data_IF_696082555634
#
_entry.id   IF_696082555634
#
_cell.length_a   1.000
_cell.length_b   1.000
_cell.length_c   1.000
_cell.angle_alpha   90.00
_cell.angle_beta   90.00
_cell.angle_gamma   90.00
#
_symmetry.space_group_name_H-M   'P 1'
#
loop_
_entity.id
_entity.type
_entity.pdbx_description
1 polymer ?
#
# COMPACT_ATOMS: atom_id res chain seq x y z
N UNK A 1 -24.69 16.50 22.91
CA UNK A 1 -23.43 16.09 23.30
C UNK A 1 -22.69 14.73 23.65
N UNK A 2 -22.05 14.16 23.00
CA UNK A 2 -21.70 12.78 23.00
C UNK A 2 -20.37 12.15 23.98
N UNK A 3 -21.08 11.70 25.26
CA UNK A 3 -19.64 10.92 25.90
C UNK A 3 -18.68 10.35 25.44
N UNK A 4 -17.56 10.22 25.87
CA UNK A 4 -16.38 9.62 25.42
C UNK A 4 -16.94 8.10 24.91
N UNK A 5 -16.77 7.45 25.99
CA UNK A 5 -17.80 5.98 25.99
C UNK A 5 -18.32 5.42 24.89
N UNK A 6 -19.30 6.38 24.51
CA UNK A 6 -20.57 6.36 23.64
C UNK A 6 -20.02 6.36 22.15
N UNK A 7 -18.88 7.51 22.06
CA UNK A 7 -18.37 7.31 21.24
C UNK A 7 -17.00 6.25 20.88
N UNK A 8 -16.61 5.44 21.84
CA UNK A 8 -15.63 4.47 21.66
C UNK A 8 -16.64 3.24 21.10
N UNK A 9 -17.89 3.32 21.43
CA UNK A 9 -19.08 2.23 21.43
C UNK A 9 -19.43 2.73 19.85
N UNK A 10 -19.78 3.42 19.36
CA UNK A 10 -19.78 3.60 17.74
C UNK A 10 -18.71 3.32 17.03
N UNK A 11 -17.42 3.39 17.44
CA UNK A 11 -16.18 3.24 16.66
C UNK A 11 -16.19 1.39 16.65
N UNK A 12 -17.02 0.78 17.86
CA UNK A 12 -16.95 -0.76 17.64
C UNK A 12 -17.91 -0.75 16.95
N UNK A 13 -18.99 -0.21 16.90
CA UNK A 13 -20.11 -0.34 16.00
C UNK A 13 -19.79 -0.48 14.65
N UNK A 14 -18.74 0.34 14.16
CA UNK A 14 -18.03 0.66 12.58
C UNK A 14 -17.30 -0.39 12.36
N UNK A 15 -16.34 -0.96 13.06
CA UNK A 15 -15.15 -1.60 12.84
C UNK A 15 -15.89 -3.34 13.01
N UNK A 16 -16.84 -3.57 13.65
CA UNK A 16 -17.48 -4.75 13.42
C UNK A 16 -18.17 -4.68 11.78
N UNK A 17 -19.01 -3.67 11.49
CA UNK A 17 -19.06 -2.99 10.31
C UNK A 17 -18.60 -3.67 9.31
N UNK A 18 -16.88 -3.36 9.12
CA UNK A 18 -15.95 -3.48 8.75
C UNK A 18 -15.89 -4.55 8.26
N UNK A 19 -15.56 -5.54 9.48
CA UNK A 19 -15.56 -6.99 10.21
C UNK A 19 -16.52 -8.17 8.91
N UNK A 20 -17.49 -7.27 8.86
CA UNK A 20 -18.78 -8.37 8.50
C UNK A 20 -18.48 -7.82 6.50
N UNK A 21 -17.96 -7.04 5.79
CA UNK A 21 -17.47 -7.03 4.93
C UNK A 21 -16.76 -8.50 3.94
N UNK A 22 -17.17 -9.02 3.45
CA UNK A 22 -16.53 -10.51 2.86
C UNK A 22 -16.29 -10.15 1.11
N UNK A 23 -15.30 -11.03 0.68
CA UNK A 23 -14.93 -11.06 -0.72
C UNK A 23 -14.02 -12.21 -0.81
N UNK A 24 -14.99 -13.42 -1.29
CA UNK A 24 -14.39 -14.53 -2.26
C UNK A 24 -13.45 -14.18 -3.44
N UNK A 25 -12.57 -15.44 -3.42
CA UNK A 25 -11.35 -15.12 -4.72
C UNK A 25 -11.11 -16.65 -4.90
N UNK A 26 -10.29 -16.82 -5.91
CA UNK A 26 -10.26 -17.72 -7.02
C UNK A 26 -9.13 -19.01 -5.59
N UNK A 27 -9.00 -20.27 -5.65
CA UNK A 27 -8.21 -20.84 -4.58
C UNK A 27 -7.27 -20.39 -4.90
N UNK A 28 -6.32 -20.23 -6.05
CA UNK A 28 -5.08 -20.09 -6.12
C UNK A 28 -4.57 -18.46 -5.61
N UNK A 29 -5.50 -18.19 -5.90
CA UNK A 29 -5.06 -16.25 -5.44
C UNK A 29 -5.53 -15.84 -4.07
N UNK A 30 -6.31 -16.66 -3.33
CA UNK A 30 -6.55 -17.07 -1.79
C UNK A 30 -5.70 -17.62 -1.53
N UNK A 31 -4.23 -17.91 -1.92
CA UNK A 31 -3.06 -18.77 -0.79
C UNK A 31 -2.06 -17.36 -1.19
N UNK A 32 -2.13 -16.12 -1.64
CA UNK A 32 -1.67 -14.68 -2.23
C UNK A 32 -2.49 -13.85 -0.74
N UNK A 33 -3.48 -14.10 -0.05
CA UNK A 33 -4.15 -13.63 0.28
C UNK A 33 -4.89 -14.32 1.80
N UNK A 34 -4.20 -14.76 2.42
CA UNK A 34 -4.36 -15.71 3.65
C UNK A 34 -5.25 -15.01 4.58
N UNK A 35 -6.00 -15.61 5.01
CA UNK A 35 -7.22 -15.13 6.14
C UNK A 35 -8.02 -14.23 5.48
N UNK A 36 -8.82 -14.35 4.20
CA UNK A 36 -10.15 -13.09 3.43
C UNK A 36 -9.65 -11.82 3.99
N UNK A 37 -8.54 -11.18 4.06
CA UNK A 37 -8.58 -9.81 4.02
C UNK A 37 -9.41 -9.03 3.23
N UNK A 38 -9.70 -8.01 3.52
CA UNK A 38 -10.17 -6.94 3.11
C UNK A 38 -9.06 -5.49 2.95
N UNK A 39 -8.38 -5.00 3.87
CA UNK A 39 -7.69 -4.20 4.16
C UNK A 39 -7.99 -3.09 4.05
N UNK A 40 -9.54 -2.53 5.26
CA UNK A 40 -9.73 -1.63 5.08
C UNK A 40 -9.34 -0.59 6.15
N UNK A 41 -8.22 0.46 5.99
CA UNK A 41 -6.99 0.91 6.62
C UNK A 41 -7.81 2.45 7.58
N UNK A 42 -7.42 2.71 8.29
CA UNK A 42 -7.63 3.68 9.44
C UNK A 42 -6.49 4.41 9.52
N UNK A 43 -6.42 5.93 9.22
CA UNK A 43 -5.20 6.53 9.47
C UNK A 43 -4.89 7.46 10.67
N UNK A 44 -4.38 7.49 11.56
CA UNK A 44 -4.03 8.21 12.46
C UNK A 44 -2.75 8.93 12.98
N UNK A 45 -2.47 10.29 13.33
CA UNK A 45 -1.44 10.54 14.01
C UNK A 45 -0.98 11.65 12.53
N UNK A 46 0.46 11.86 12.28
CA UNK A 46 1.12 12.78 11.22
C UNK A 46 0.98 14.00 11.79
N UNK A 47 1.21 14.90 10.81
CA UNK A 47 1.10 16.36 10.58
C UNK A 47 0.09 16.83 10.07
N UNK A 48 -0.36 18.09 10.38
CA UNK A 48 -1.20 19.12 9.21
C UNK A 48 -0.26 20.23 8.91
N UNK A 49 -0.48 21.16 8.33
CA UNK A 49 -0.47 22.47 7.38
C UNK A 49 -1.26 23.20 8.39
N UNK A 50 -0.72 24.27 9.27
CA UNK A 50 -1.61 25.42 9.68
C UNK A 50 -0.97 26.49 9.39
N UNK A 51 -1.74 27.26 8.63
CA UNK A 51 -0.80 28.70 8.25
C UNK A 51 0.48 28.00 8.31
N UNK A 52 0.60 26.97 6.98
CA UNK A 52 2.03 26.69 6.26
C UNK A 52 2.75 25.87 7.20
N UNK A 53 2.63 26.13 8.40
CA UNK A 53 3.60 25.57 9.27
C UNK A 53 3.02 24.02 9.71
N UNK A 54 4.48 23.38 9.80
CA UNK A 54 3.56 21.70 10.21
C UNK A 54 3.45 21.80 11.76
N UNK A 55 2.17 21.11 11.83
CA UNK A 55 1.84 20.85 13.04
C UNK A 55 1.58 19.35 13.90
N UNK A 56 1.62 19.14 14.92
CA UNK A 56 1.16 17.35 15.18
C UNK A 56 -0.65 17.48 14.95
N UNK A 57 -1.31 16.34 14.26
CA UNK A 57 -2.15 16.30 14.25
C UNK A 57 -2.29 15.57 15.02
N UNK A 58 -1.77 14.95 16.21
CA UNK A 58 -2.72 13.81 17.09
C UNK A 58 -3.61 14.72 17.87
N UNK A 59 -4.77 14.04 17.96
CA UNK A 59 -6.05 14.88 18.92
C UNK A 59 -6.98 13.86 19.47
N UNK A 60 -7.80 14.51 20.54
CA UNK A 60 -8.52 13.28 21.83
C UNK A 60 -9.16 12.57 20.45
N UNK A 61 -9.39 12.40 19.43
CA UNK A 61 -10.22 11.45 18.60
C UNK A 61 -9.34 10.49 18.04
N UNK A 62 -8.19 10.53 17.69
CA UNK A 62 -6.62 9.68 17.78
C UNK A 62 -6.67 9.13 18.91
N UNK A 63 -6.42 9.32 20.26
CA UNK A 63 -6.55 8.33 21.16
C UNK A 63 -7.84 7.55 21.69
N UNK A 64 -9.13 7.92 21.13
CA UNK A 64 -10.56 7.19 21.19
C UNK A 64 -10.06 6.39 20.28
N UNK A 65 -9.57 6.38 18.57
CA UNK A 65 -9.96 5.29 18.04
C UNK A 65 -8.67 4.42 18.03
N UNK A 66 -7.12 4.96 18.44
CA UNK A 66 -6.45 3.67 19.25
C UNK A 66 -6.95 2.83 20.30
N UNK A 67 -7.42 3.62 21.43
CA UNK A 67 -7.95 2.36 22.41
C UNK A 67 -9.04 1.97 21.85
N UNK A 68 -10.34 2.41 20.99
CA UNK A 68 -11.09 1.10 20.25
C UNK A 68 -10.53 -0.06 19.69
N UNK A 69 -9.73 0.43 18.92
CA UNK A 69 -8.93 -0.85 18.13
C UNK A 69 -8.58 -1.95 19.40
N UNK A 70 -7.75 -1.16 20.09
CA UNK A 70 -6.96 -1.96 21.25
C UNK A 70 -7.83 -2.64 22.26
N UNK A 71 -9.49 -2.28 22.55
CA UNK A 71 -10.31 -2.64 23.21
C UNK A 71 -10.83 -3.99 22.49
N UNK A 72 -11.09 -3.91 20.65
CA UNK A 72 -11.99 -4.94 20.11
C UNK A 72 -11.20 -5.62 19.71
N UNK A 73 -9.24 -5.71 19.53
CA UNK A 73 -8.50 -6.01 18.66
C UNK A 73 -9.09 -6.99 17.65
N UNK A 74 -9.70 -6.46 16.77
CA UNK A 74 -10.83 -6.91 15.26
C UNK A 74 -9.33 -7.24 14.05
N UNK A 75 -9.71 -7.86 13.04
CA UNK A 75 -8.82 -7.48 12.27
C UNK A 75 -9.52 -6.18 11.15
N UNK A 76 -10.46 -5.98 11.61
CA UNK A 76 -10.76 -4.82 10.69
C UNK A 76 -11.32 -3.53 11.61
N UNK A 77 -10.63 -2.18 12.00
CA UNK A 77 -9.71 -1.64 10.43
C UNK A 77 -8.59 -2.32 10.38
N UNK A 78 -7.76 -1.77 9.63
CA UNK A 78 -6.09 -2.24 9.65
C UNK A 78 -5.61 -0.70 10.10
N UNK A 79 -5.27 -0.74 11.61
CA UNK A 79 -5.16 0.47 12.07
C UNK A 79 -3.57 0.95 11.47
N UNK A 80 -3.18 2.06 10.86
CA UNK A 80 -2.26 2.67 10.60
C UNK A 80 -1.89 4.35 11.57
N UNK A 81 -0.81 4.56 12.12
CA UNK A 81 -0.16 5.65 13.07
C UNK A 81 1.06 6.10 11.94
N UNK A 82 1.11 7.61 11.68
CA UNK A 82 1.60 8.53 11.24
C UNK A 82 2.55 9.04 12.08
N UNK A 83 3.52 8.35 12.09
CA UNK A 83 4.61 8.95 12.77
C UNK A 83 5.76 10.05 12.47
N UNK A 84 6.01 11.14 13.22
CA UNK A 84 6.68 11.57 13.00
C UNK A 84 7.57 12.60 13.97
N UNK A 85 8.57 13.30 14.37
CA UNK A 85 9.75 13.40 14.90
C UNK A 85 9.07 14.38 15.79
N UNK A 86 8.25 14.92 15.78
CA UNK A 86 7.52 15.82 16.91
C UNK A 86 6.14 15.05 17.65
N UNK A 87 6.25 13.88 17.28
CA UNK A 87 5.25 13.39 17.82
C UNK A 87 5.36 13.17 19.29
N UNK A 88 4.41 13.06 20.57
CA UNK A 88 4.27 13.21 22.27
C UNK A 88 5.03 11.58 22.06
N UNK A 89 5.77 11.42 23.20
CA UNK A 89 6.09 10.29 23.85
C UNK A 89 4.92 9.59 24.67
N UNK A 90 3.81 10.36 25.13
CA UNK A 90 2.33 10.14 25.27
C UNK A 90 1.87 9.02 24.39
N UNK A 91 1.55 9.47 23.14
CA UNK A 91 1.11 9.30 22.07
C UNK A 91 1.76 7.78 22.07
N UNK A 92 2.97 7.95 21.43
CA UNK A 92 4.00 6.81 21.50
C UNK A 92 4.04 5.46 22.39
N UNK A 93 3.55 6.05 23.27
CA UNK A 93 3.52 4.80 24.41
C UNK A 93 2.08 4.36 24.53
N UNK A 94 1.13 5.05 24.17
CA UNK A 94 -0.05 4.26 24.28
C UNK A 94 -0.29 3.76 23.00
N UNK A 95 0.57 3.86 21.75
CA UNK A 95 0.78 2.69 20.55
C UNK A 95 1.37 1.65 21.00
N UNK A 96 2.31 1.63 21.88
CA UNK A 96 3.11 0.56 22.32
C UNK A 96 1.96 -0.49 23.24
N UNK A 97 1.16 0.08 23.98
CA UNK A 97 -0.27 -0.43 25.01
C UNK A 97 -0.92 -0.86 24.31
N UNK A 98 -1.44 -0.26 22.81
CA UNK A 98 -2.05 -1.35 22.04
C UNK A 98 -1.69 -2.63 21.59
N UNK A 99 0.25 -1.82 20.60
CA UNK A 99 0.88 -3.57 20.14
C UNK A 99 0.75 -4.36 21.37
N UNK A 100 1.04 -4.07 22.21
CA UNK A 100 0.96 -5.59 23.76
C UNK A 100 -0.58 -6.02 23.77
N UNK A 101 -1.66 -5.36 23.16
CA UNK A 101 -2.79 -6.27 23.04
C UNK A 101 -2.80 -7.92 21.82
N UNK A 102 -1.32 -7.89 21.39
CA UNK A 102 -1.10 -8.78 20.19
C UNK A 102 -1.84 -9.52 19.39
N UNK A 103 -2.53 -8.00 18.68
CA UNK A 103 -3.09 -8.27 17.44
C UNK A 103 -2.62 -7.87 16.45
N UNK A 104 -1.44 -7.11 16.31
CA UNK A 104 -0.66 -7.04 15.32
C UNK A 104 -0.95 -5.18 14.70
N UNK A 105 -1.18 -4.73 15.71
CA UNK A 105 -1.49 -3.04 15.34
C UNK A 105 -1.31 -2.34 16.50
N UNK A 106 -1.38 -0.95 16.69
CA UNK A 106 -1.49 -0.08 15.05
C UNK A 106 0.64 -0.19 14.40
N UNK A 107 0.33 -0.07 13.16
CA UNK A 107 1.27 -0.26 12.33
C UNK A 107 2.30 1.43 12.41
N UNK A 108 3.11 1.84 11.49
CA UNK A 108 3.63 2.80 11.24
C UNK A 108 3.85 3.18 10.10
N UNK A 109 3.58 4.76 9.59
CA UNK A 109 4.19 5.43 8.29
C UNK A 109 4.64 6.28 8.55
N UNK A 110 6.32 6.85 8.11
CA UNK A 110 7.03 7.63 9.00
C UNK A 110 6.57 8.68 7.41
N UNK A 111 6.11 9.96 8.39
CA UNK A 111 6.17 11.00 7.41
C UNK A 111 7.62 11.45 7.36
N UNK A 112 8.85 11.45 7.99
CA UNK A 112 10.12 12.44 7.56
C UNK A 112 10.63 11.61 6.50
N UNK A 113 10.30 10.71 5.46
CA UNK A 113 10.40 10.11 4.34
C UNK A 113 9.01 10.38 3.39
N UNK A 114 7.79 9.93 3.90
CA UNK A 114 6.77 9.90 2.78
C UNK A 114 6.31 11.29 2.59
N UNK A 115 6.85 12.76 3.12
CA UNK A 115 6.07 13.86 2.94
C UNK A 115 6.82 14.52 1.90
N UNK A 116 8.45 14.22 2.24
CA UNK A 116 9.40 14.28 1.60
C UNK A 116 9.68 13.98 0.02
N UNK A 117 9.44 12.73 0.14
CA UNK A 117 9.63 12.09 -1.52
C UNK A 117 8.34 12.01 -1.80
N UNK A 118 6.74 12.62 -1.47
CA UNK A 118 5.62 13.12 -1.96
C UNK A 118 5.97 14.20 -2.97
N UNK A 119 6.75 15.99 -2.08
CA UNK A 119 6.57 16.64 -2.75
C UNK A 119 7.91 16.27 -3.63
N UNK A 120 8.66 15.83 -4.04
CA UNK A 120 9.79 15.51 -4.86
C UNK A 120 8.83 14.55 -6.28
N UNK A 121 8.03 13.76 -6.03
CA UNK A 121 7.59 13.59 -6.95
C UNK A 121 6.31 13.91 -7.65
N UNK A 122 6.42 15.74 -6.89
CA UNK A 122 5.06 16.68 -7.56
C UNK A 122 3.98 17.07 -6.92
N UNK A 123 3.64 16.05 -5.74
CA UNK A 123 2.42 16.72 -4.84
C UNK A 123 3.00 17.54 -4.35
N UNK A 124 1.11 18.36 -4.19
CA UNK A 124 1.46 19.68 -3.31
C UNK A 124 1.59 19.62 -1.86
N UNK A 125 2.46 20.64 -1.23
CA UNK A 125 2.67 20.48 0.37
C UNK A 125 1.60 20.03 1.20
N UNK A 126 0.59 20.70 1.02
CA UNK A 126 -0.99 20.76 1.38
C UNK A 126 -1.38 18.95 1.58
N UNK A 127 -1.41 18.76 0.30
CA UNK A 127 -1.95 16.86 -0.02
C UNK A 127 -0.66 15.89 0.28
N UNK A 128 0.60 16.70 0.65
CA UNK A 128 1.54 15.49 1.09
C UNK A 128 1.42 16.07 2.46
N UNK A 129 0.98 16.40 3.26
CA UNK A 129 0.92 16.53 4.81
C UNK A 129 -0.14 15.71 4.95
N UNK A 130 -1.35 15.91 3.89
CA UNK A 130 -2.61 15.04 4.23
C UNK A 130 -2.25 13.50 3.41
N UNK A 131 -1.16 13.23 3.46
CA UNK A 131 -1.48 11.57 3.88
C UNK A 131 -2.27 10.82 3.83
N UNK A 132 -2.76 9.63 3.30
CA UNK A 132 -3.10 8.67 4.21
C UNK A 132 -2.65 6.87 3.60
N UNK A 133 -2.15 5.95 4.73
CA UNK A 133 -2.35 5.10 4.20
C UNK A 133 -3.25 3.93 3.81
N UNK A 134 -3.18 3.26 2.53
CA UNK A 134 -3.91 2.41 2.00
C UNK A 134 -4.04 1.45 1.96
N UNK A 135 -4.78 0.40 2.26
CA UNK A 135 -4.76 -1.17 2.48
C UNK A 135 -3.79 -1.49 3.45
N UNK A 136 -2.62 -1.90 2.56
CA UNK A 136 -1.71 -2.82 4.01
C UNK A 136 -0.82 -1.14 4.48
N UNK A 137 0.53 -0.91 3.54
CA UNK A 137 1.66 0.09 3.96
C UNK A 137 1.62 1.37 2.89
N UNK A 138 1.40 1.05 1.94
CA UNK A 138 1.15 1.71 0.63
C UNK A 138 0.46 3.51 1.30
N UNK A 139 0.87 4.04 0.70
CA UNK A 139 0.64 5.93 1.22
C UNK A 139 0.29 6.62 0.09
N UNK A 140 -1.17 7.22 -0.22
CA UNK A 140 -1.94 8.30 -1.25
C UNK A 140 -2.40 9.14 -0.43
N UNK A 141 -2.63 10.19 -1.23
CA UNK A 141 -3.62 11.28 -1.09
C UNK A 141 -5.16 11.02 -1.07
N UNK A 142 -5.92 10.79 0.30
CA UNK A 142 -7.38 10.95 0.23
C UNK A 142 -7.94 11.32 -0.63
N UNK A 143 -9.02 10.67 -1.40
CA UNK A 143 -10.03 11.26 -2.37
C UNK A 143 -8.76 12.16 -3.55
N UNK A 144 -7.69 12.26 -3.71
CA UNK A 144 -7.02 12.86 -4.22
C UNK A 144 -6.31 12.03 -4.86
N UNK A 145 -5.94 10.23 -5.40
CA UNK A 145 -5.26 9.34 -5.92
C UNK A 145 -5.94 8.50 -6.73
N UNK A 146 -5.34 8.11 -7.76
CA UNK A 146 -5.95 7.23 -8.62
C UNK A 146 -5.73 5.59 -7.80
N UNK A 147 -6.23 4.85 -8.45
CA UNK A 147 -5.93 3.31 -7.87
C UNK A 147 -5.33 2.79 -7.84
N UNK A 148 -4.51 2.38 -6.58
CA UNK A 148 -3.61 1.10 -6.47
C UNK A 148 -2.00 1.84 -6.45
N UNK A 149 -2.23 3.01 -6.06
CA UNK A 149 -0.78 3.20 -5.08
C UNK A 149 0.20 2.44 -5.23
N UNK A 150 -0.08 1.10 -4.63
CA UNK A 150 0.59 -0.41 -4.89
C UNK A 150 -0.30 -1.72 -5.37
N UNK A 151 0.01 -2.55 -5.49
CA UNK A 151 -0.84 -4.34 -5.56
C UNK A 151 -0.94 -4.24 -7.46
N UNK A 152 0.03 -3.69 -8.40
CA UNK A 152 -0.26 -4.20 -9.61
C UNK A 152 -0.19 -5.51 -9.96
N UNK A 153 1.31 -5.70 -10.79
CA UNK A 153 1.88 -7.13 -11.19
C UNK A 153 2.46 -7.61 -9.95
N UNK A 154 2.92 -8.50 -9.71
CA UNK A 154 4.30 -9.61 -8.73
C UNK A 154 5.15 -10.27 -10.02
N UNK A 155 6.15 -9.94 -9.90
CA UNK A 155 7.19 -10.07 -10.34
C UNK A 155 8.37 -11.10 -8.60
N UNK A 156 8.25 -12.38 -9.24
CA UNK A 156 9.05 -13.18 -8.65
C UNK A 156 10.53 -12.33 -8.90
N UNK A 157 11.40 -11.77 -7.91
CA UNK A 157 12.71 -11.92 -8.20
C UNK A 157 13.75 -12.87 -7.87
N UNK A 158 13.21 -14.19 -6.83
CA UNK A 158 14.23 -15.40 -6.47
C UNK A 158 14.04 -16.18 -7.91
N UNK A 159 12.89 -16.18 -8.59
CA UNK A 159 12.86 -17.28 -9.24
C UNK A 159 13.75 -16.61 -10.84
N UNK A 160 13.31 -15.26 -11.32
CA UNK A 160 14.13 -14.52 -12.26
C UNK A 160 15.65 -14.43 -11.69
N UNK A 161 16.44 -14.38 -10.47
CA UNK A 161 17.87 -14.71 -10.27
C UNK A 161 18.39 -15.62 -10.49
N UNK A 162 17.83 -16.82 -9.99
CA UNK A 162 17.49 -18.14 -10.81
C UNK A 162 17.64 -18.56 -12.05
N UNK A 163 17.20 -17.82 -12.92
CA UNK A 163 17.32 -17.95 -14.04
C UNK A 163 18.63 -17.15 -15.03
N UNK A 164 18.53 -15.60 -14.26
CA UNK A 164 20.14 -15.08 -14.18
C UNK A 164 21.60 -15.94 -14.02
N UNK A 165 21.08 -16.81 -12.86
CA UNK A 165 22.14 -17.85 -12.72
C UNK A 165 22.29 -19.00 -13.62
N UNK A 166 21.43 -19.28 -14.28
CA UNK A 166 21.28 -20.31 -15.22
C UNK A 166 20.70 -20.13 -16.64
N UNK A 167 21.75 -19.32 -17.46
CA UNK A 167 21.48 -19.60 -19.00
C UNK A 167 19.70 -18.76 -18.96
N UNK A 168 19.58 -18.25 -18.34
CA UNK A 168 17.62 -17.67 -18.47
C UNK A 168 16.89 -18.82 -18.14
N UNK A 169 17.21 -20.18 -17.56
CA UNK A 169 16.33 -20.70 -17.55
C UNK A 169 15.58 -20.42 -15.85
N UNK A 170 13.94 -20.53 -15.76
CA UNK A 170 13.96 -20.62 -15.02
C UNK A 170 13.45 -22.09 -14.27
N UNK A 171 13.83 -21.89 -12.78
CA UNK A 171 14.10 -23.46 -12.33
C UNK A 171 13.16 -23.93 -12.36
N UNK A 172 12.15 -23.91 -12.27
CA UNK A 172 10.35 -23.97 -11.04
C UNK A 172 9.84 -24.55 -12.69
N UNK A 173 9.77 -23.94 -13.69
CA UNK A 173 9.16 -24.50 -14.81
C UNK A 173 9.91 -25.36 -16.17
N UNK A 174 11.30 -24.86 -16.15
CA UNK A 174 12.55 -25.29 -17.17
C UNK A 174 12.34 -23.99 -18.50
N UNK A 175 11.29 -23.18 -18.40
CA UNK A 175 11.10 -22.12 -19.72
C UNK A 175 12.55 -21.53 -19.78
N UNK A 176 12.64 -20.85 -20.89
CA UNK A 176 13.73 -20.03 -20.84
C UNK A 176 13.15 -18.25 -21.55
N UNK A 177 12.92 -17.49 -21.18
CA UNK A 177 12.18 -16.51 -21.77
C UNK A 177 12.92 -15.42 -22.10
N UNK A 178 14.18 -15.14 -21.49
CA UNK A 178 15.04 -14.60 -22.17
C UNK A 178 16.33 -15.09 -22.05
N UNK A 179 17.13 -16.01 -23.03
CA UNK A 179 17.98 -16.68 -23.45
C UNK A 179 19.59 -16.05 -22.89
N UNK A 180 20.67 -16.38 -21.90
CA UNK A 180 21.53 -15.71 -22.06
C UNK A 180 22.96 -16.89 -22.14
N UNK A 181 24.19 -16.61 -22.38
CA UNK A 181 25.26 -17.77 -22.86
C UNK A 181 25.51 -18.19 -21.04
N UNK A 182 25.78 -17.69 -20.15
CA UNK A 182 26.59 -17.56 -18.68
C UNK A 182 25.50 -18.08 -18.19
N UNK A 183 25.94 -19.24 -17.02
CA UNK A 183 25.48 -20.10 -16.34
C UNK A 183 26.53 -20.69 -15.15
N UNK A 184 25.80 -20.78 -14.08
CA UNK A 184 26.39 -21.57 -13.26
C UNK A 184 27.07 -23.07 -13.40
N UNK A 185 25.99 -23.90 -14.34
CA UNK A 185 25.91 -25.34 -14.68
C UNK A 185 27.68 -24.99 -15.58
N UNK A 186 27.54 -23.93 -16.37
CA UNK A 186 28.56 -24.13 -17.53
C UNK A 186 29.97 -23.56 -17.27
N UNK A 187 30.28 -23.23 -15.55
CA UNK A 187 31.20 -22.74 -14.65
C UNK A 187 31.79 -21.60 -16.01
N UNK A 188 31.63 -20.34 -16.74
CA UNK A 188 31.51 -19.34 -17.30
C UNK A 188 31.16 -18.26 -16.85
N UNK A 189 31.03 -17.94 -15.97
CA UNK A 189 30.86 -16.86 -15.05
C UNK A 189 32.73 -16.70 -14.55
N UNK A 190 33.29 -15.22 -14.94
CA UNK A 190 34.78 -15.11 -14.93
C UNK A 190 34.64 -13.87 -13.18
N UNK A 191 33.87 -13.78 -12.68
CA UNK A 191 33.70 -13.13 -11.74
C UNK A 191 32.31 -12.70 -11.10
N UNK A 192 31.88 -11.95 -10.06
CA UNK A 192 30.45 -11.57 -9.80
C UNK A 192 29.76 -10.37 -10.11
N UNK A 193 30.47 -9.28 -11.07
CA UNK A 193 29.71 -8.37 -11.65
C UNK A 193 29.09 -8.48 -13.54
N UNK A 194 29.77 -10.10 -13.82
CA UNK A 194 29.53 -10.78 -15.01
C UNK A 194 27.88 -11.73 -14.43
N UNK A 195 27.63 -11.78 -13.49
CA UNK A 195 26.82 -12.22 -12.52
C UNK A 195 25.82 -11.20 -12.08
N UNK A 196 26.08 -10.15 -11.81
CA UNK A 196 25.12 -8.98 -11.39
C UNK A 196 24.71 -8.35 -13.33
N UNK A 197 25.03 -8.00 -14.05
CA UNK A 197 25.15 -7.76 -15.29
C UNK A 197 23.79 -9.03 -16.10
N UNK A 198 24.22 -10.13 -15.40
CA UNK A 198 23.38 -11.23 -15.48
C UNK A 198 21.38 -10.89 -15.35
N UNK A 199 21.95 -10.24 -13.90
CA UNK A 199 20.51 -9.93 -13.28
C UNK A 199 19.52 -8.82 -13.37
N UNK A 200 20.63 -8.00 -13.87
CA UNK A 200 20.34 -6.40 -14.59
C UNK A 200 19.92 -6.75 -16.32
N UNK A 201 20.51 -7.82 -16.68
CA UNK A 201 19.95 -7.97 -18.16
C UNK A 201 18.38 -8.73 -18.03
N UNK A 202 18.06 -9.60 -17.15
CA UNK A 202 17.51 -10.59 -17.22
C UNK A 202 16.09 -9.79 -15.92
N UNK A 203 16.53 -8.96 -15.51
CA UNK A 203 15.18 -8.20 -14.35
C UNK A 203 14.55 -6.63 -15.10
N UNK A 204 15.35 -6.45 -16.08
CA UNK A 204 14.80 -5.54 -17.06
C UNK A 204 14.24 -5.96 -18.05
N UNK A 205 14.07 -7.35 -18.30
CA UNK A 205 13.26 -7.60 -19.49
C UNK A 205 12.05 -8.17 -18.99
N UNK A 206 12.02 -8.56 -17.44
CA UNK A 206 10.64 -8.36 -16.76
C UNK A 206 9.97 -8.09 -16.31
N UNK A 207 10.50 -7.04 -15.83
CA UNK A 207 10.29 -5.29 -15.82
C UNK A 207 9.24 -5.25 -16.91
N UNK A 208 10.23 -5.12 -18.24
CA UNK A 208 9.26 -4.42 -19.37
C UNK A 208 8.34 -5.45 -19.24
N UNK A 209 8.18 -6.76 -19.32
CA UNK A 209 6.91 -7.66 -19.49
C UNK A 209 5.61 -7.56 -18.70
N UNK A 210 6.30 -7.09 -17.25
CA UNK A 210 5.21 -6.90 -16.50
C UNK A 210 4.42 -5.60 -16.89
N UNK A 211 5.05 -4.84 -16.94
CA UNK A 211 4.13 -3.39 -17.67
C UNK A 211 3.39 -3.69 -18.91
N UNK A 212 4.43 -4.00 -19.78
CA UNK A 212 2.98 -4.81 -20.99
C UNK A 212 2.11 -5.48 -20.61
N UNK A 213 1.70 -6.51 -19.26
CA UNK A 213 0.68 -7.09 -19.02
C UNK A 213 -0.20 -6.22 -18.50
N UNK A 214 0.32 -5.65 -17.46
CA UNK A 214 -0.26 -4.26 -16.90
C UNK A 214 -0.98 -3.54 -17.89
N UNK A 215 -0.50 -2.88 -19.21
CA UNK A 215 -1.13 -2.07 -19.65
C UNK A 215 -2.41 -2.81 -20.64
N UNK A 216 -2.35 -4.39 -20.42
CA UNK A 216 -3.84 -4.93 -21.29
C UNK A 216 -4.79 -4.90 -19.95
N UNK A 217 -4.18 -5.48 -18.92
CA UNK A 217 -5.58 -5.13 -17.67
C UNK A 217 -6.11 -3.93 -17.68
N UNK A 218 -5.46 -2.80 -17.45
CA UNK A 218 -5.82 -1.42 -16.80
C UNK A 218 -6.85 -0.73 -18.16
N UNK A 219 -6.40 -1.66 -19.54
CA UNK A 219 -7.26 -0.81 -20.51
C UNK A 219 -8.45 -1.42 -20.58
N UNK A 220 -8.15 -2.86 -20.19
CA UNK A 220 -9.62 -3.77 -19.91
C UNK A 220 -10.63 -3.51 -18.92
N UNK A 221 -10.00 -2.64 -17.73
CA UNK A 221 -10.78 -2.27 -16.84
C UNK A 221 -11.15 -0.97 -16.88
N UNK A 222 -10.52 -0.10 -17.35
CA UNK A 222 -10.98 1.30 -17.99
C UNK A 222 -12.15 1.19 -18.63
N UNK A 223 -12.27 0.34 -20.04
CA UNK A 223 -13.56 -0.01 -20.88
C UNK A 223 -14.98 -0.60 -20.74
N UNK A 224 -14.36 -1.32 -19.34
CA UNK A 224 -15.42 -2.66 -19.51
C UNK A 224 -16.78 -2.52 -17.55
N UNK A 225 -15.64 -1.21 -16.76
CA UNK A 225 -16.03 -1.58 -15.19
C UNK A 225 -15.75 0.04 -14.64
N UNK A 226 -16.17 0.86 -14.99
CA UNK A 226 -16.67 2.07 -14.46
C UNK A 226 -16.83 2.13 -12.95
N UNK A 227 -16.22 2.09 -12.06
CA UNK A 227 -16.62 2.55 -10.81
C UNK A 227 -17.63 4.09 -10.56
N UNK A 228 -18.50 3.81 -10.89
CA UNK A 228 -19.55 5.24 -10.84
C UNK A 228 -19.16 6.20 -9.46
N UNK A 229 -19.60 5.46 -8.43
CA UNK A 229 -19.68 6.05 -7.05
C UNK A 229 -18.43 6.80 -6.76
N UNK A 230 -17.24 5.38 -6.72
CA UNK A 230 -15.16 5.91 -5.99
C UNK A 230 -15.27 7.18 -7.32
N UNK A 231 -15.60 6.88 -8.34
CA UNK A 231 -15.09 8.41 -9.42
C UNK A 231 -15.60 9.46 -9.16
N UNK A 232 -16.92 9.30 -8.34
CA UNK A 232 -17.58 10.66 -8.65
C UNK A 232 -17.09 11.45 -6.60
N UNK A 233 -16.96 10.68 -5.81
CA UNK A 233 -15.87 10.51 -4.58
C UNK A 233 -14.50 10.75 -4.67
N UNK A 234 -13.82 11.06 -5.74
CA UNK A 234 -12.62 11.42 -6.14
C UNK A 234 -12.37 12.65 -6.84
N UNK A 235 -11.42 13.97 -5.93
CA UNK A 235 -10.99 14.74 -7.13
C UNK A 235 -9.97 14.38 -8.06
N UNK A 236 -10.24 15.22 -9.50
CA UNK A 236 -11.26 15.91 -10.37
C UNK A 236 -12.22 15.18 -10.73
N UNK A 237 -12.35 13.97 -10.84
CA UNK A 237 -13.52 13.25 -11.87
C UNK A 237 -14.71 13.74 -12.07
N UNK A 238 -15.36 14.42 -11.30
CA UNK A 238 -16.91 15.25 -11.70
C UNK A 238 -16.44 16.52 -12.92
N UNK A 239 -15.73 17.08 -12.15
CA UNK A 239 -15.10 17.94 -13.00
C UNK A 239 -14.43 17.87 -14.72
N UNK A 240 -13.26 16.76 -14.53
CA UNK A 240 -13.04 16.37 -15.63
C UNK A 240 -13.79 15.36 -16.45
N UNK A 241 -15.39 15.07 -15.86
CA UNK A 241 -16.45 14.74 -16.92
C UNK A 241 -15.91 12.85 -17.17
N UNK A 242 -15.11 12.07 -16.39
CA UNK A 242 -14.31 10.94 -16.69
C UNK A 242 -14.19 10.04 -15.41
N UNK A 243 -14.31 8.96 -15.54
CA UNK A 243 -13.85 8.26 -13.86
C UNK A 243 -12.22 8.09 -14.04
N UNK A 244 -12.48 7.45 -12.54
CA UNK A 244 -10.25 7.54 -11.88
C UNK A 244 -9.49 6.89 -12.63
N UNK A 245 -10.13 5.77 -13.45
CA UNK A 245 -9.24 4.80 -14.48
C UNK A 245 -9.01 5.64 -15.81
N UNK A 246 -9.79 6.50 -16.44
CA UNK A 246 -9.45 7.53 -17.42
C UNK A 246 -9.10 8.65 -17.32
N UNK A 247 -7.98 8.45 -16.22
CA UNK A 247 -7.17 9.78 -15.64
C UNK A 247 -8.15 10.88 -14.76
N UNK A 248 -9.19 10.08 -14.28
CA UNK A 248 -9.94 11.61 -13.38
C UNK A 248 -9.50 12.03 -12.37
N UNK A 249 -8.31 11.10 -11.41
CA UNK A 249 -8.22 11.12 -10.15
C UNK A 249 -7.01 12.61 -10.49
N UNK A 250 -6.80 13.85 -9.46
CA UNK A 250 -6.25 14.62 -9.46
C UNK A 250 -4.57 14.01 -10.34
#
# INVERSE_FOLDING_TARGET
TLDREHAIEMLHSCWLKLLEVNKIRSGSHSKASAGSPLYQNVTIGGQNLVDGQPMDAVNPLSYAILESCGRLRSTQPNLSVRYHAGMSNDFLDACVQVIRCGFGMPAFNNDEIVIPEFIKLGIEPQDAYDYAAIGCIETAVGGKWGYRCTGMSFINFARVMLAALEGGRDATSGKVFLPQEKALSAGNFNNFDEVMDAWDTQIRYYTRKSIEIEYVVDTMLEENVHDILCSALVDDCIERAKSIKQGGAK
#
